data_IF_724199883645
#
_entry.id   IF_724199883645
#
_cell.length_a   1.000
_cell.length_b   1.000
_cell.length_c   1.000
_cell.angle_alpha   90.00
_cell.angle_beta   90.00
_cell.angle_gamma   90.00
#
_symmetry.space_group_name_H-M   'P 1'
#
loop_
_entity.id
_entity.type
_entity.pdbx_description
1 polymer ?
#
# COMPACT_ATOMS: atom_id res chain seq x y z
N UNK A 1 11.23 -20.25 40.08
CA UNK A 1 10.38 -19.00 39.56
C UNK A 1 11.82 -17.52 39.60
N UNK A 2 12.31 -17.62 38.65
CA UNK A 2 13.58 -16.25 37.92
C UNK A 2 13.90 -16.66 36.79
N UNK A 3 13.88 -17.45 35.87
CA UNK A 3 13.87 -17.17 34.87
C UNK A 3 12.71 -16.64 33.59
N UNK A 4 11.16 -16.88 34.47
CA UNK A 4 10.09 -16.09 33.77
C UNK A 4 9.87 -14.90 33.30
N UNK A 5 10.68 -14.26 34.24
CA UNK A 5 10.71 -12.55 34.02
C UNK A 5 11.51 -12.19 32.49
N UNK A 6 11.94 -13.17 32.43
CA UNK A 6 13.24 -12.80 31.03
C UNK A 6 12.95 -13.00 29.98
N UNK A 7 11.72 -14.06 30.02
CA UNK A 7 11.03 -14.43 28.21
C UNK A 7 10.18 -13.56 28.12
N UNK A 8 9.43 -12.35 28.63
CA UNK A 8 8.78 -11.87 28.71
C UNK A 8 9.09 -10.28 28.32
N UNK A 9 10.00 -10.16 28.26
CA UNK A 9 10.67 -9.08 28.10
C UNK A 9 11.45 -8.89 26.06
N UNK A 10 11.43 -10.00 25.79
CA UNK A 10 11.63 -10.12 24.23
C UNK A 10 10.37 -10.11 23.33
N UNK A 11 9.37 -10.02 23.54
CA UNK A 11 8.22 -9.63 22.93
C UNK A 11 8.16 -8.76 22.42
N UNK A 12 8.87 -7.37 22.88
CA UNK A 12 8.33 -5.95 22.36
C UNK A 12 9.51 -5.51 21.75
N UNK A 13 10.35 -6.34 21.54
CA UNK A 13 11.70 -6.08 20.07
C UNK A 13 10.50 -6.50 18.77
N UNK A 14 10.09 -5.13 18.70
CA UNK A 14 10.15 -3.97 17.24
C UNK A 14 8.93 -5.01 15.98
N UNK A 15 7.99 -4.96 16.04
CA UNK A 15 7.26 -4.33 14.33
C UNK A 15 8.21 -3.41 13.86
N UNK A 16 9.67 -3.48 13.01
CA UNK A 16 10.19 -3.10 12.31
C UNK A 16 9.45 -3.06 10.81
N UNK A 17 8.84 -2.07 10.51
CA UNK A 17 8.35 -2.31 9.11
C UNK A 17 9.58 -2.22 8.14
N UNK A 18 9.91 -3.19 7.93
CA UNK A 18 11.01 -3.35 6.97
C UNK A 18 10.62 -2.94 5.53
N UNK A 19 11.04 -1.80 5.02
CA UNK A 19 10.96 -1.86 3.77
C UNK A 19 11.73 -2.73 3.17
N UNK A 20 11.34 -4.08 2.33
CA UNK A 20 12.15 -5.07 1.64
C UNK A 20 12.85 -4.39 -0.14
N UNK A 21 13.08 -4.74 -0.61
CA UNK A 21 13.43 -4.21 -1.70
C UNK A 21 12.21 -4.65 -3.22
N UNK A 22 12.64 -3.79 -3.71
CA UNK A 22 11.56 -3.96 -4.76
C UNK A 22 11.74 -5.43 -5.00
N UNK A 23 10.92 -5.91 -5.70
CA UNK A 23 10.95 -7.17 -6.52
C UNK A 23 11.87 -6.79 -8.10
N UNK A 24 13.03 -7.57 -8.17
CA UNK A 24 13.38 -7.38 -9.66
C UNK A 24 12.93 -7.88 -10.77
N UNK A 25 11.73 -7.84 -10.71
CA UNK A 25 10.42 -7.99 -11.42
C UNK A 25 9.60 -6.65 -11.90
N UNK A 26 10.01 -6.26 -13.35
CA UNK A 26 8.95 -5.12 -13.30
C UNK A 26 7.51 -5.08 -13.41
N UNK A 27 6.65 -4.11 -12.85
CA UNK A 27 5.49 -4.31 -12.97
C UNK A 27 4.84 -3.57 -14.44
N UNK A 28 3.54 -3.47 -14.66
CA UNK A 28 3.16 -2.31 -15.60
C UNK A 28 3.42 -0.90 -15.94
N UNK A 29 3.68 -0.71 -16.83
CA UNK A 29 3.96 1.25 -17.08
C UNK A 29 3.42 1.94 -16.46
N UNK A 30 4.56 2.18 -15.51
CA UNK A 30 3.96 3.66 -14.44
C UNK A 30 3.18 3.23 -13.62
N UNK A 31 3.56 2.11 -12.93
CA UNK A 31 3.34 1.67 -11.90
C UNK A 31 4.13 1.84 -10.90
N UNK A 32 3.92 1.85 -9.68
CA UNK A 32 4.99 1.66 -8.14
C UNK A 32 5.07 0.81 -7.28
N UNK A 33 5.76 -0.03 -7.53
CA UNK A 33 6.11 -1.03 -6.14
C UNK A 33 5.38 -0.50 -4.52
N UNK A 34 4.46 -0.89 -4.35
CA UNK A 34 3.92 -1.27 -2.86
C UNK A 34 3.56 -1.93 -1.78
N UNK A 35 4.91 -1.97 -1.21
CA UNK A 35 5.42 -4.02 -0.70
C UNK A 35 6.42 -3.91 0.34
N UNK A 36 6.85 -5.00 0.57
CA UNK A 36 7.95 -5.17 0.82
C UNK A 36 8.40 -6.53 0.63
N UNK A 37 9.73 -7.23 1.42
CA UNK A 37 10.52 -8.67 0.94
C UNK A 37 9.20 -9.51 0.99
N UNK A 38 8.09 -9.61 1.94
CA UNK A 38 7.47 -10.99 2.49
C UNK A 38 6.07 -10.69 0.66
N UNK A 39 6.25 -9.54 -0.07
CA UNK A 39 5.70 -9.24 -0.90
C UNK A 39 4.87 -7.77 -0.99
N UNK A 40 4.34 -7.45 -2.21
CA UNK A 40 3.32 -6.64 -1.86
C UNK A 40 2.39 -6.19 -3.75
N UNK A 41 2.23 -5.01 -3.94
CA UNK A 41 1.45 -4.89 -5.08
C UNK A 41 2.12 -3.80 -6.47
N UNK A 42 1.60 -3.60 -7.55
CA UNK A 42 2.02 -2.92 -8.55
C UNK A 42 1.03 -1.88 -7.86
N UNK A 43 1.01 -0.41 -8.20
CA UNK A 43 0.27 0.47 -7.90
C UNK A 43 0.39 1.47 -9.22
N UNK A 44 -0.97 1.97 -9.44
CA UNK A 44 -0.74 3.59 -10.44
C UNK A 44 -2.05 4.33 -9.78
N UNK A 45 -1.40 5.80 -9.20
CA UNK A 45 -2.76 6.53 -8.54
C UNK A 45 -1.97 7.56 -9.41
N UNK A 46 -3.65 8.61 -9.85
CA UNK A 46 -3.68 9.57 -10.56
C UNK A 46 -4.75 10.53 -10.05
N UNK A 47 -4.07 12.17 -9.85
CA UNK A 47 -5.59 12.93 -9.79
C UNK A 47 -6.42 12.84 -10.72
N UNK A 48 -7.70 12.88 -10.09
CA UNK A 48 -8.77 12.98 -11.10
C UNK A 48 -9.15 13.86 -11.50
N UNK A 49 -8.40 15.15 -11.38
CA UNK A 49 -8.32 16.75 -11.63
C UNK A 49 -9.56 17.40 -11.08
N UNK A 50 -10.15 17.11 -9.86
CA UNK A 50 -10.84 18.18 -9.31
C UNK A 50 -10.04 18.69 -8.00
N UNK A 51 -9.69 19.92 -7.90
CA UNK A 51 -8.70 20.17 -6.80
C UNK A 51 -9.66 20.53 -5.32
N UNK A 52 -10.59 20.08 -5.39
CA UNK A 52 -11.57 20.28 -4.32
C UNK A 52 -12.04 19.14 -3.37
N UNK A 53 -11.70 18.06 -3.97
CA UNK A 53 -11.51 17.06 -3.50
C UNK A 53 -10.11 16.32 -2.91
N UNK A 54 -10.25 14.87 -2.45
CA UNK A 54 -9.17 14.06 -2.36
C UNK A 54 -9.78 13.33 -2.55
N UNK A 55 -9.95 12.54 -3.97
CA UNK A 55 -10.31 11.71 -4.54
C UNK A 55 -9.21 11.51 -5.86
N UNK A 56 -8.81 10.00 -5.99
CA UNK A 56 -7.85 9.72 -6.92
C UNK A 56 -8.26 8.89 -7.45
N UNK A 57 -7.16 8.72 -8.88
CA UNK A 57 -7.99 7.71 -9.82
C UNK A 57 -6.83 6.38 -9.45
N UNK A 58 -7.26 5.13 -8.85
CA UNK A 58 -6.43 3.89 -8.41
C UNK A 58 -6.44 2.72 -9.42
N UNK A 59 -5.20 2.17 -9.84
CA UNK A 59 -5.73 0.93 -10.25
C UNK A 59 -4.24 0.24 -9.56
N UNK A 60 -4.45 -0.95 -8.95
CA UNK A 60 -3.78 -1.97 -7.93
C UNK A 60 -3.39 -3.28 -8.73
N UNK A 61 -2.36 -4.08 -9.00
CA UNK A 61 -2.00 -5.08 -9.78
C UNK A 61 -1.70 -6.15 -8.69
N UNK A 62 -1.98 -7.60 -8.92
CA UNK A 62 -1.19 -8.65 -8.34
C UNK A 62 0.38 -8.38 -8.81
N UNK A 63 1.22 -8.62 -8.01
CA UNK A 63 2.65 -8.96 -8.04
C UNK A 63 2.56 -10.33 -8.88
N UNK A 64 2.09 -11.52 -9.03
CA UNK A 64 2.56 -12.58 -9.99
C UNK A 64 2.49 -12.40 -11.33
N UNK A 65 1.18 -12.22 -11.72
CA UNK A 65 0.58 -11.78 -12.82
C UNK A 65 0.28 -10.69 -13.60
N UNK A 66 0.89 -9.28 -12.82
CA UNK A 66 -0.22 -8.38 -13.13
C UNK A 66 -1.81 -8.25 -13.48
N UNK A 67 -2.39 -8.99 -13.43
CA UNK A 67 -3.45 -8.39 -13.69
C UNK A 67 -4.23 -7.42 -12.14
N UNK A 68 -5.36 -7.33 -12.81
CA UNK A 68 -5.87 -5.81 -11.66
C UNK A 68 -6.75 -6.47 -10.59
N UNK A 69 -6.11 -6.27 -9.43
CA UNK A 69 -6.77 -6.67 -8.65
C UNK A 69 -7.73 -5.09 -7.84
N UNK A 70 -7.79 -3.94 -8.17
CA UNK A 70 -8.57 -3.00 -8.11
C UNK A 70 -8.52 -1.93 -9.42
N UNK A 71 -9.68 -1.18 -9.85
CA UNK A 71 -9.37 -0.41 -10.76
C UNK A 71 -10.64 0.55 -10.80
N UNK A 72 -10.24 1.73 -9.95
CA UNK A 72 -11.35 2.75 -9.24
C UNK A 72 -10.95 4.21 -8.50
N UNK A 73 -11.89 4.22 -7.81
CA UNK A 73 -11.76 6.10 -6.87
C UNK A 73 -10.92 5.23 -5.51
N UNK A 74 -9.92 6.27 -5.66
CA UNK A 74 -8.87 6.41 -4.08
C UNK A 74 -9.46 7.00 -3.00
N UNK A 75 -9.80 7.99 -1.71
CA UNK A 75 -10.04 8.22 -0.99
C UNK A 75 -8.99 8.77 -0.23
N UNK A 76 -8.44 10.06 0.29
CA UNK A 76 -7.13 9.94 1.10
C UNK A 76 -7.51 10.38 2.28
N UNK A 77 -7.29 9.30 2.92
CA UNK A 77 -8.26 9.84 4.56
C UNK A 77 -7.07 10.25 4.94
N UNK A 78 -7.05 11.34 6.36
CA UNK A 78 -5.71 11.71 7.31
C UNK A 78 -5.36 12.94 6.82
N UNK A 79 -4.49 13.64 7.69
CA UNK A 79 -4.03 15.03 6.88
C UNK A 79 -2.88 14.69 6.97
N UNK A 80 -2.55 14.41 5.40
CA UNK A 80 -1.12 14.74 4.88
C UNK A 80 -1.01 15.16 3.82
N UNK A 81 0.29 15.53 3.39
CA UNK A 81 0.38 16.25 1.96
C UNK A 81 1.05 14.73 1.24
N UNK A 82 0.28 14.76 0.37
CA UNK A 82 0.53 13.16 -0.72
C UNK A 82 0.43 13.66 -1.99
N UNK A 83 1.87 13.19 -2.70
CA UNK A 83 2.64 13.36 -3.95
C UNK A 83 1.49 12.28 -4.99
N UNK A 84 1.24 11.52 -5.53
CA UNK A 84 0.84 10.30 -6.69
C UNK A 84 2.00 9.88 -6.53
N UNK A 85 2.60 10.75 -7.74
CA UNK A 85 4.05 10.65 -7.86
C UNK A 85 5.33 9.96 -7.30
N UNK A 86 5.19 10.50 -5.92
CA UNK A 86 6.34 9.96 -4.68
C UNK A 86 5.94 8.36 -4.68
N UNK A 87 7.20 7.73 -5.30
CA UNK A 87 7.54 6.12 -4.99
C UNK A 87 7.96 6.08 -3.45
N UNK A 88 8.19 6.99 -2.59
CA UNK A 88 8.78 6.60 -1.53
C UNK A 88 7.37 7.05 -0.37
N UNK A 89 6.46 7.08 -0.86
CA UNK A 89 5.13 7.46 0.20
C UNK A 89 4.07 5.99 0.27
N UNK A 90 4.71 4.52 -1.22
CA UNK A 90 3.56 3.79 -0.68
C UNK A 90 4.00 2.50 0.20
N UNK A 91 3.25 1.88 0.79
CA UNK A 91 3.13 0.69 1.70
C UNK A 91 2.98 -0.54 1.41
N UNK A 92 1.54 -0.44 0.90
CA UNK A 92 1.01 -1.69 0.56
C UNK A 92 -0.54 -1.50 0.36
N UNK A 93 -0.98 -2.66 -0.26
CA UNK A 93 -2.43 -2.88 -0.10
C UNK A 93 -2.98 -4.09 0.67
N UNK A 94 -4.19 -3.70 1.62
CA UNK A 94 -4.82 -5.12 1.90
C UNK A 94 -5.85 -5.73 1.68
N UNK A 95 -6.47 -4.99 0.34
CA UNK A 95 -7.67 -5.25 -0.19
C UNK A 95 -8.82 -4.27 -0.16
N UNK A 96 -8.84 -3.11 0.83
CA UNK A 96 -9.36 -2.02 0.72
C UNK A 96 -8.90 -0.62 0.63
N UNK A 97 -7.62 -1.10 1.55
CA UNK A 97 -7.17 0.65 1.95
C UNK A 97 -5.17 0.44 1.08
N UNK A 98 -4.62 1.64 0.82
CA UNK A 98 -3.48 1.46 0.10
C UNK A 98 -3.14 2.21 0.94
N UNK A 99 -1.86 1.74 1.93
CA UNK A 99 -1.26 2.69 3.39
C UNK A 99 -0.21 2.82 2.50
N UNK A 100 -0.23 4.36 3.52
CA UNK A 100 1.34 4.95 2.91
C UNK A 100 1.94 4.73 4.20
N UNK A 101 3.53 4.82 3.72
CA UNK A 101 4.59 5.01 4.61
C UNK A 101 4.79 5.89 5.84
N UNK A 102 4.03 7.01 4.95
CA UNK A 102 4.26 8.42 6.16
C UNK A 102 2.66 8.19 6.90
N UNK A 103 3.50 8.50 8.66
CA UNK A 103 2.46 8.58 9.31
C UNK A 103 1.20 9.34 9.55
N UNK A 104 -0.12 8.95 9.10
CA UNK A 104 -1.24 10.08 9.39
C UNK A 104 -2.37 9.86 8.64
N UNK A 105 -1.56 9.09 7.19
CA UNK A 105 -2.91 9.04 6.20
C UNK A 105 -2.58 7.35 5.09
N UNK A 106 -3.95 7.19 4.76
CA UNK A 106 -3.78 6.17 4.01
C UNK A 106 -4.99 6.76 2.43
N UNK A 107 -5.05 5.83 1.65
CA UNK A 107 -6.07 6.19 0.71
C UNK A 107 -6.97 4.85 0.65
N UNK A 108 -8.22 4.99 0.71
CA UNK A 108 -9.51 4.29 0.53
C UNK A 108 -10.08 4.01 -0.43
N UNK A 109 -10.23 2.45 -0.99
CA UNK A 109 -11.40 2.55 -1.84
C UNK A 109 -12.53 3.23 -1.67
N UNK A 110 -13.03 3.22 -2.94
CA UNK A 110 -15.00 3.80 -2.82
C UNK A 110 -15.68 2.97 -3.51
N UNK A 111 -14.97 2.14 -4.38
CA UNK A 111 -15.51 1.06 -5.42
C UNK A 111 -15.49 -0.24 -4.74
N UNK A 112 -16.29 -1.28 -5.87
CA UNK A 112 -16.09 -2.55 -5.05
C UNK A 112 -14.86 -3.07 -6.17
N UNK A 113 -13.87 -4.12 -5.14
CA UNK A 113 -12.94 -4.35 -5.93
C UNK A 113 -13.52 -5.66 -6.62
N UNK A 114 -12.34 -5.19 -7.59
CA UNK A 114 -12.74 -6.88 -8.87
C UNK A 114 -12.17 -7.97 -8.57
N UNK A 115 -13.79 -8.75 -7.99
CA UNK A 115 -13.50 -10.29 -8.27
C UNK A 115 -12.41 -11.13 -8.77
N UNK A 116 -11.71 -11.81 -8.56
CA UNK A 116 -10.53 -12.43 -9.04
C UNK A 116 -11.02 -13.38 -10.27
N UNK A 117 -11.51 -13.02 -11.71
CA UNK A 117 -12.13 -14.17 -12.35
C UNK A 117 -10.91 -15.74 -11.77
N UNK A 118 -12.13 -16.61 -11.79
CA UNK A 118 -11.51 -18.11 -11.41
C UNK A 118 -10.90 -18.65 -12.72
#
# INVERSE_FOLDING_TARGET
>A
MRYLLLTLLLSLAGCSVEFGPEPDKEGPAGTIWAGGADGGVFVSVKDDSNPNDRIYLGKIYYEHDSTIWYDGRLELVGVIAFDPSDKTQYSGWDGEVLHLKNKGGYLKSLDEPRQPTP
#
